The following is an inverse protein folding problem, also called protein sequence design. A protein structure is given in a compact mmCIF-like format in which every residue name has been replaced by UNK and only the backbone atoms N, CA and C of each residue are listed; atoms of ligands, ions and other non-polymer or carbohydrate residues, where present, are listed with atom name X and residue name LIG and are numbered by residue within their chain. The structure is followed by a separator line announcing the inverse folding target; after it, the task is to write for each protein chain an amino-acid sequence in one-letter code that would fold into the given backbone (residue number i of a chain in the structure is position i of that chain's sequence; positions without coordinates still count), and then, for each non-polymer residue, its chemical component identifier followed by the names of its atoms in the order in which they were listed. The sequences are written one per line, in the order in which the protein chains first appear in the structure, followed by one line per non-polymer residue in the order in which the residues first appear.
data_IF_157473794202
#
_entry.id   IF_157473794202
#
_cell.length_a   1.000
_cell.length_b   1.000
_cell.length_c   1.000
_cell.angle_alpha   90.00
_cell.angle_beta   90.00
_cell.angle_gamma   90.00
#
_symmetry.space_group_name_H-M   'P 1'
#
loop_
_entity.id
_entity.type
_entity.pdbx_description
1 polymer ?
#
# COMPACT_ATOMS: atom_id res chain seq x y z
N UNK A 1 -3.81 -22.23 31.38
CA UNK A 1 -5.00 -22.99 30.88
C UNK A 1 -4.42 -24.57 30.22
N UNK A 2 -4.22 -25.76 31.33
CA UNK A 2 -3.46 -26.49 30.63
C UNK A 2 -4.03 -27.63 29.97
N UNK A 3 -3.46 -28.41 28.74
CA UNK A 3 -4.43 -29.36 28.38
C UNK A 3 -5.66 -28.88 27.50
N UNK A 4 -5.70 -27.94 27.36
CA UNK A 4 -6.78 -27.08 26.47
C UNK A 4 -6.49 -26.62 25.35
N UNK A 5 -6.88 -27.04 23.85
CA UNK A 5 -6.71 -26.29 22.28
C UNK A 5 -7.10 -24.48 23.00
N UNK A 6 -6.59 -23.52 22.52
CA UNK A 6 -6.80 -22.95 22.90
C UNK A 6 -6.67 -21.84 21.25
N UNK A 7 -7.93 -20.84 20.47
CA UNK A 7 -8.14 -19.84 19.70
C UNK A 7 -7.80 -18.55 20.04
N UNK A 8 -6.98 -18.18 19.57
CA UNK A 8 -7.04 -16.43 19.80
C UNK A 8 -7.64 -15.58 18.95
N UNK A 9 -8.30 -15.01 19.04
CA UNK A 9 -9.15 -13.98 18.16
C UNK A 9 -8.69 -12.92 18.62
N UNK A 10 -7.75 -12.25 18.00
CA UNK A 10 -6.90 -11.27 18.72
C UNK A 10 -7.50 -9.77 18.12
N UNK A 11 -8.17 -8.49 18.67
CA UNK A 11 -7.75 -7.07 18.12
C UNK A 11 -8.61 -6.17 18.97
N UNK A 12 -8.48 -5.13 19.23
CA UNK A 12 -9.24 -4.08 20.21
C UNK A 12 -10.53 -3.51 19.34
N UNK A 13 -11.69 -3.37 19.42
CA UNK A 13 -12.39 -4.95 19.26
C UNK A 13 -12.05 -6.38 18.04
N UNK A 14 -12.23 -7.69 19.00
CA UNK A 14 -12.41 -8.36 17.77
C UNK A 14 -13.36 -8.19 17.16
N UNK A 15 -13.66 -8.28 15.29
CA UNK A 15 -14.34 -8.66 15.01
C UNK A 15 -15.57 -9.62 15.12
N UNK A 16 -16.66 -9.25 14.73
CA UNK A 16 -18.00 -9.91 15.49
C UNK A 16 -18.46 -11.29 14.29
N UNK A 17 -18.13 -10.89 13.55
CA UNK A 17 -17.48 -12.18 11.95
C UNK A 17 -16.63 -13.16 12.20
N UNK A 18 -15.51 -12.74 12.30
CA UNK A 18 -14.47 -13.10 12.94
C UNK A 18 -15.01 -14.23 14.08
N UNK A 19 -15.45 -14.20 15.15
CA UNK A 19 -15.51 -14.77 16.02
C UNK A 19 -16.93 -15.24 15.86
N UNK A 20 -17.86 -15.37 15.30
CA UNK A 20 -19.05 -16.22 14.25
C UNK A 20 -18.28 -16.92 13.95
N UNK A 21 -18.00 -16.87 12.96
CA UNK A 21 -17.02 -17.52 11.82
C UNK A 21 -16.15 -18.41 12.95
N UNK A 22 -15.54 -18.36 13.62
CA UNK A 22 -14.97 -19.92 14.72
C UNK A 22 -15.69 -20.45 15.25
N UNK A 23 -17.02 -20.29 15.54
CA UNK A 23 -18.01 -21.03 16.15
C UNK A 23 -19.03 -21.80 15.58
N UNK A 24 -19.35 -21.01 14.26
CA UNK A 24 -19.73 -21.89 13.15
C UNK A 24 -18.98 -22.74 12.27
N UNK A 25 -17.65 -22.84 12.50
CA UNK A 25 -16.76 -23.81 11.40
C UNK A 25 -16.81 -24.78 11.97
N UNK A 26 -16.47 -24.71 13.92
CA UNK A 26 -16.62 -26.23 14.66
C UNK A 26 -18.27 -26.62 14.71
N UNK A 27 -19.25 -25.90 14.29
CA UNK A 27 -20.40 -26.29 14.95
C UNK A 27 -20.79 -27.50 13.71
N UNK A 28 -20.33 -27.01 12.78
CA UNK A 28 -20.49 -27.36 11.25
C UNK A 28 -19.69 -28.67 10.85
N UNK A 29 -18.26 -28.50 11.45
CA UNK A 29 -17.32 -29.06 11.13
C UNK A 29 -16.81 -30.63 12.03
N UNK A 30 -17.34 -30.25 12.94
CA UNK A 30 -16.84 -30.62 14.39
C UNK A 30 -15.05 -30.18 14.50
N UNK A 31 -14.41 -29.84 13.56
CA UNK A 31 -13.07 -29.30 13.85
C UNK A 31 -13.19 -27.95 14.09
N UNK A 32 -11.49 -27.73 14.76
CA UNK A 32 -10.91 -25.99 14.65
C UNK A 32 -10.76 -26.12 13.62
N UNK A 33 -10.72 -24.60 13.25
CA UNK A 33 -10.00 -23.58 11.80
C UNK A 33 -8.28 -24.01 12.00
N UNK A 34 -7.99 -24.08 10.87
CA UNK A 34 -6.48 -23.82 10.66
C UNK A 34 -5.96 -22.58 11.51
N UNK A 35 -4.98 -22.98 12.36
CA UNK A 35 -4.19 -21.85 13.16
C UNK A 35 -3.04 -21.49 12.53
N UNK A 36 -2.66 -20.14 12.54
CA UNK A 36 -1.09 -19.65 12.91
C UNK A 36 -0.58 -19.91 13.52
N UNK A 37 0.82 -19.99 14.03
CA UNK A 37 1.48 -19.97 14.80
C UNK A 37 1.50 -19.60 16.18
N UNK A 38 0.94 -17.98 15.93
CA UNK A 38 0.33 -17.02 17.59
C UNK A 38 -1.55 -17.73 18.00
N UNK A 39 -1.51 -19.45 17.17
CA UNK A 39 -2.69 -19.57 17.27
C UNK A 39 -4.37 -19.23 17.00
N UNK A 40 -4.19 -18.26 15.96
CA UNK A 40 -4.82 -17.38 15.32
C UNK A 40 -5.25 -17.98 13.96
N UNK A 41 -6.95 -17.95 13.63
CA UNK A 41 -7.60 -18.57 12.66
C UNK A 41 -7.02 -17.58 11.31
N UNK A 42 -6.37 -18.80 10.29
CA UNK A 42 -5.92 -18.33 8.59
C UNK A 42 -6.70 -18.15 8.05
N UNK A 43 -8.02 -17.87 8.15
CA UNK A 43 -9.08 -16.71 7.18
C UNK A 43 -9.32 -15.38 7.71
N UNK A 44 -9.07 -15.68 9.15
CA UNK A 44 -9.07 -13.91 9.64
C UNK A 44 -7.06 -13.43 9.75
N UNK A 45 -6.47 -14.14 9.87
CA UNK A 45 -5.37 -13.58 10.25
C UNK A 45 -3.75 -13.81 9.26
N UNK A 46 -4.62 -14.57 8.37
CA UNK A 46 -3.54 -15.35 7.30
C UNK A 46 -2.84 -14.28 6.36
N UNK A 47 -3.06 -13.04 6.37
CA UNK A 47 -2.77 -11.79 5.34
C UNK A 47 -2.65 -11.07 6.09
N UNK A 48 -1.79 -9.79 5.95
CA UNK A 48 -1.12 -8.94 6.27
C UNK A 48 -2.69 -7.57 5.85
N UNK A 49 -2.85 -6.78 6.59
CA UNK A 49 -3.69 -5.57 5.99
C UNK A 49 -3.26 -4.83 4.95
N UNK A 50 -2.29 -4.71 4.96
CA UNK A 50 -1.40 -4.23 3.19
C UNK A 50 -1.46 -4.75 2.89
N UNK A 51 -1.62 -6.20 2.52
CA UNK A 51 -1.63 -7.03 1.52
C UNK A 51 -2.94 -6.90 0.62
N UNK A 52 -3.98 -6.82 1.61
CA UNK A 52 -5.20 -6.51 0.80
C UNK A 52 -5.98 -5.14 1.12
N UNK A 53 -5.42 -4.34 1.06
CA UNK A 53 -5.50 -2.65 1.48
C UNK A 53 -5.95 -2.07 0.05
N UNK A 54 -7.23 -1.24 0.20
CA UNK A 54 -7.82 -1.02 -1.08
C UNK A 54 -6.55 0.67 -1.55
N UNK A 55 -5.84 1.31 -0.58
CA UNK A 55 -4.90 2.20 -0.89
C UNK A 55 -3.65 1.81 -1.72
N UNK A 56 -3.02 0.31 -1.58
CA UNK A 56 -2.21 -0.26 -1.97
C UNK A 56 -1.52 0.40 -3.10
N UNK A 57 -2.07 0.65 -4.41
CA UNK A 57 -2.19 0.98 -5.22
C UNK A 57 -1.33 3.14 -5.03
N UNK A 58 -1.61 3.53 -4.51
CA UNK A 58 -1.06 4.90 -3.81
C UNK A 58 0.10 4.71 -2.98
N UNK A 59 -0.01 3.36 -2.19
CA UNK A 59 1.45 3.43 -1.66
C UNK A 59 2.60 2.96 -3.05
N UNK A 60 2.16 1.85 -3.57
CA UNK A 60 2.96 1.98 -5.03
C UNK A 60 3.64 2.95 -5.39
N UNK A 61 2.22 4.30 -6.10
CA UNK A 61 2.35 5.22 -6.73
C UNK A 61 2.87 6.57 -6.24
N UNK A 62 3.43 5.89 -5.02
CA UNK A 62 4.52 7.00 -3.88
C UNK A 62 3.35 8.16 -3.42
N UNK A 63 2.03 8.13 -3.79
CA UNK A 63 0.91 8.77 -3.08
C UNK A 63 0.42 8.50 -1.38
N UNK A 64 1.25 9.62 -0.79
CA UNK A 64 0.93 9.63 0.25
C UNK A 64 0.07 10.41 0.91
N UNK A 65 -0.39 10.07 2.20
CA UNK A 65 -1.14 11.55 3.00
C UNK A 65 0.23 11.51 3.86
N UNK A 66 0.80 13.16 4.27
CA UNK A 66 1.62 13.59 4.63
C UNK A 66 1.97 14.39 5.86
N UNK A 67 0.10 15.35 5.81
CA UNK A 67 -0.76 15.84 7.07
C UNK A 67 -1.89 15.37 6.87
N UNK A 68 -2.77 15.64 8.14
CA UNK A 68 -3.69 15.27 8.32
C UNK A 68 -4.56 16.52 7.53
N UNK A 69 -6.07 16.27 6.91
CA UNK A 69 -6.32 17.22 6.22
C UNK A 69 -5.62 17.88 4.88
N UNK A 70 -4.56 17.20 4.23
CA UNK A 70 -3.80 17.34 3.32
C UNK A 70 -4.97 16.82 2.01
N UNK A 71 -4.12 17.15 0.62
CA UNK A 71 -4.71 16.92 -0.31
C UNK A 71 -4.64 15.86 -0.70
N UNK A 72 -3.52 15.08 -0.10
CA UNK A 72 -3.43 13.64 -0.17
C UNK A 72 -4.91 12.33 0.63
N UNK A 73 -5.04 13.26 2.09
CA UNK A 73 -5.96 12.86 2.47
C UNK A 73 -7.40 13.14 1.72
N UNK A 74 -7.97 14.14 1.61
CA UNK A 74 -8.97 14.49 0.51
C UNK A 74 -9.44 13.60 -0.49
N UNK A 75 -7.88 12.95 -1.47
CA UNK A 75 -7.74 11.65 -2.37
C UNK A 75 -7.90 10.63 -2.02
N UNK A 76 -7.45 10.18 -0.41
CA UNK A 76 -7.97 8.62 0.14
C UNK A 76 -6.34 8.26 -0.30
N UNK A 77 -5.28 9.02 -0.28
CA UNK A 77 -4.27 8.50 -0.67
C UNK A 77 -3.51 7.61 0.67
N UNK A 78 -2.51 6.89 0.50
CA UNK A 78 -1.44 5.78 1.53
C UNK A 78 -1.19 6.57 2.52
N UNK A 79 -1.79 6.19 4.05
CA UNK A 79 -1.54 6.38 5.42
C UNK A 79 -0.26 6.20 6.11
N UNK A 80 0.41 5.32 5.12
CA UNK A 80 1.96 5.12 5.76
C UNK A 80 2.86 6.04 6.36
N UNK A 81 2.57 7.05 5.75
CA UNK A 81 3.90 8.35 6.09
C UNK A 81 3.41 8.93 7.49
N UNK A 82 1.97 9.14 7.89
CA UNK A 82 0.98 9.41 9.14
C UNK A 82 1.27 7.89 9.93
N UNK A 83 1.98 6.88 9.41
CA UNK A 83 2.08 5.82 10.87
C UNK A 83 1.49 4.82 10.54
N UNK A 84 0.67 4.18 9.48
CA UNK A 84 -0.58 3.19 9.18
C UNK A 84 0.89 1.95 9.87
N UNK A 85 0.10 1.13 10.49
CA UNK A 85 1.39 -0.16 10.35
C UNK A 85 0.20 -1.39 9.89
N UNK A 86 -0.58 -1.50 9.43
CA UNK A 86 -1.39 -2.54 8.13
C UNK A 86 -0.15 -3.45 7.38
N UNK A 87 1.24 -3.46 7.69
CA UNK A 87 1.79 -3.68 6.54
C UNK A 87 2.75 -4.45 7.67
N UNK A 88 2.57 -4.66 8.96
CA UNK A 88 3.11 -5.28 10.21
C UNK A 88 2.10 -6.01 11.12
N UNK A 89 0.80 -5.37 9.91
CA UNK A 89 -0.52 -6.08 11.28
C UNK A 89 -0.84 -7.51 10.22
N UNK A 90 -1.51 -8.53 11.13
CA UNK A 90 -2.29 -9.70 10.57
C UNK A 90 -3.69 -9.68 10.79
N UNK A 91 -4.69 -9.06 10.40
CA UNK A 91 -6.41 -8.93 10.05
C UNK A 91 -7.01 -9.34 8.71
N UNK A 92 -8.22 -9.11 8.88
CA UNK A 92 -9.19 -9.36 7.71
C UNK A 92 -9.87 -7.86 7.39
N UNK A 93 -9.32 -7.15 8.42
CA UNK A 93 -10.53 -5.13 8.63
C UNK A 93 -10.04 -5.00 7.11
N UNK A 94 -9.83 -4.77 5.86
CA UNK A 94 -9.76 -4.65 5.02
C UNK A 94 -10.79 -5.01 3.95
N UNK A 95 -10.52 -6.30 4.29
CA UNK A 95 -11.77 -6.81 3.13
C UNK A 95 -13.50 -7.22 4.15
N UNK A 96 -13.53 -8.25 4.62
CA UNK A 96 -14.79 -7.71 6.10
C UNK A 96 -15.26 -6.29 6.29
N UNK A 97 -14.36 -5.55 6.60
CA UNK A 97 -14.63 -4.57 7.42
C UNK A 97 -15.28 -4.60 8.85
N UNK A 98 -15.40 -3.31 9.31
CA UNK A 98 -16.60 -3.82 10.47
C UNK A 98 -17.68 -3.12 10.28
N UNK A 99 -19.41 -3.77 11.70
CA UNK A 99 -20.40 -3.08 11.07
C UNK A 99 -20.95 -3.52 9.95
N UNK A 100 -21.05 -4.71 9.31
CA UNK A 100 -21.73 -5.19 8.96
C UNK A 100 -21.35 -4.52 7.57
N UNK A 101 -19.98 -4.60 7.26
CA UNK A 101 -19.06 -4.37 5.92
C UNK A 101 -19.01 -2.98 5.80
N UNK A 102 -19.57 -2.19 6.43
CA UNK A 102 -19.81 -0.51 6.78
C UNK A 102 -18.22 0.24 6.07
N UNK A 103 -17.45 0.08 7.31
CA UNK A 103 -16.11 0.57 7.30
C UNK A 103 -15.04 0.14 8.20
N UNK A 104 -13.55 0.47 8.41
CA UNK A 104 -12.33 -0.22 8.78
C UNK A 104 -11.88 1.19 9.29
N UNK A 105 -10.73 1.24 9.99
CA UNK A 105 -9.86 2.26 10.64
C UNK A 105 -9.50 3.17 8.91
N UNK A 106 -8.35 2.55 8.31
CA UNK A 106 -8.12 3.03 7.02
C UNK A 106 -9.35 3.71 6.24
N UNK A 107 -10.28 3.08 5.94
CA UNK A 107 -11.37 3.48 5.22
C UNK A 107 -12.09 4.77 5.87
N UNK A 108 -11.88 4.97 6.88
CA UNK A 108 -12.23 6.32 7.68
C UNK A 108 -10.97 7.20 7.90
N UNK A 109 -9.79 7.32 7.08
CA UNK A 109 -8.81 7.77 6.95
C UNK A 109 -7.49 7.66 8.14
N UNK A 110 -7.90 7.04 9.27
CA UNK A 110 -6.95 6.73 10.17
C UNK A 110 -6.20 5.11 9.91
N UNK A 111 -5.07 5.35 10.04
CA UNK A 111 -4.11 4.91 9.95
C UNK A 111 -4.31 3.37 10.79
N UNK A 112 -4.02 2.43 10.59
CA UNK A 112 -4.15 1.01 11.38
C UNK A 112 -3.09 1.36 12.80
N UNK A 113 -3.31 1.09 13.92
CA UNK A 113 -2.55 0.80 14.68
C UNK A 113 -2.07 -0.52 15.14
N UNK A 114 -2.40 -1.72 14.36
CA UNK A 114 -1.86 -2.71 14.84
C UNK A 114 -2.21 -3.47 16.37
N UNK A 115 -3.45 -3.32 16.19
CA UNK A 115 -4.52 -3.86 17.58
C UNK A 115 -4.43 -5.54 17.22
N UNK A 116 -4.18 -5.97 16.33
CA UNK A 116 -4.43 -7.94 16.51
C UNK A 116 -2.86 -8.21 16.77
N UNK A 117 -1.99 -7.69 17.06
CA UNK A 117 -0.84 -8.10 16.83
C UNK A 117 0.10 -7.89 18.23
N UNK A 118 0.65 -8.75 18.58
CA UNK A 118 1.27 -8.61 20.23
C UNK A 118 1.64 -7.69 20.46
N UNK A 119 2.03 -6.74 21.88
CA UNK A 119 2.41 -5.64 22.44
C UNK A 119 2.02 -4.31 21.40
N UNK A 120 0.98 -4.22 20.72
CA UNK A 120 1.03 -3.47 19.47
C UNK A 120 1.06 -1.95 20.47
N UNK A 121 0.30 -1.82 21.59
CA UNK A 121 0.70 -0.67 22.33
C UNK A 121 1.70 0.24 22.45
N UNK A 122 2.93 -0.99 22.86
CA UNK A 122 4.32 -0.18 22.75
C UNK A 122 4.96 -0.22 21.58
N UNK A 123 4.82 -1.00 21.19
CA UNK A 123 5.50 -1.41 19.35
C UNK A 123 5.26 -0.54 18.63
N UNK A 124 3.63 -0.30 17.91
CA UNK A 124 3.10 -0.03 16.80
C UNK A 124 2.09 1.09 17.29
N UNK A 125 1.36 1.53 18.68
CA UNK A 125 -0.04 2.71 18.84
C UNK A 125 0.82 4.05 18.96
N UNK A 126 1.45 4.19 17.69
CA UNK A 126 1.73 6.13 17.59
C UNK A 126 1.69 6.36 16.29
N UNK A 127 1.55 7.55 15.70
CA UNK A 127 1.08 8.45 14.73
C UNK A 127 2.39 8.69 14.05
N UNK A 128 3.31 7.98 13.89
CA UNK A 128 4.20 7.80 12.72
C UNK A 128 4.92 6.35 12.10
N UNK A 129 5.51 6.64 10.93
CA UNK A 129 6.42 5.63 10.14
C UNK A 129 7.39 4.74 11.15
N UNK A 130 7.46 2.92 11.32
CA UNK A 130 8.28 2.52 12.27
C UNK A 130 9.84 3.34 11.65
N UNK A 131 10.63 3.66 12.40
CA UNK A 131 12.14 4.07 11.99
C UNK A 131 12.83 2.46 11.33
N UNK A 132 12.43 1.55 11.94
CA UNK A 132 12.71 0.23 11.98
C UNK A 132 12.17 -0.73 11.03
N UNK A 133 11.10 0.11 10.22
CA UNK A 133 10.51 -0.67 9.26
C UNK A 133 11.47 -1.31 7.99
N UNK A 134 11.12 -2.35 7.79
CA UNK A 134 11.90 -3.39 6.44
C UNK A 134 11.20 -2.99 5.19
N UNK A 135 9.99 -1.85 5.41
CA UNK A 135 9.27 -1.70 4.47
C UNK A 135 10.04 0.05 4.11
N UNK A 136 10.38 -0.01 2.46
CA UNK A 136 10.85 0.82 2.17
C UNK A 136 9.81 1.44 1.24
N UNK A 137 8.87 2.47 1.39
CA UNK A 137 8.15 3.61 0.65
C UNK A 137 8.79 3.85 -0.61
N UNK A 138 7.87 2.94 -2.12
CA UNK A 138 8.21 4.15 -3.01
C UNK A 138 8.83 5.20 -3.15
N UNK A 139 10.43 5.79 -3.56
CA UNK A 139 9.85 6.94 -3.41
C UNK A 139 9.46 7.70 -4.65
N UNK A 140 8.45 8.38 -5.10
CA UNK A 140 8.12 8.90 -6.15
C UNK A 140 7.46 7.73 -7.07
N UNK A 141 6.98 6.55 -6.54
CA UNK A 141 6.14 5.88 -6.93
C UNK A 141 7.21 4.89 -7.63
N UNK A 142 6.47 3.20 -7.94
CA UNK A 142 7.50 2.42 -8.56
C UNK A 142 7.25 2.56 -10.17
N UNK A 143 7.14 3.54 -10.80
CA UNK A 143 6.55 4.06 -12.21
C UNK A 143 7.45 5.41 -12.20
N UNK A 144 8.47 5.84 -11.29
CA UNK A 144 9.50 6.72 -11.39
C UNK A 144 10.43 6.85 -12.42
N UNK A 145 11.22 5.29 -12.35
CA UNK A 145 12.18 4.88 -13.17
C UNK A 145 11.76 4.97 -14.49
N UNK A 146 10.62 4.57 -14.64
CA UNK A 146 9.64 4.69 -16.84
C UNK A 146 9.54 6.28 -16.80
N UNK A 147 9.34 6.95 -15.94
CA UNK A 147 9.23 8.47 -16.39
C UNK A 147 10.21 8.91 -16.42
N UNK A 148 11.42 8.59 -15.49
CA UNK A 148 12.93 8.93 -16.44
C UNK A 148 13.35 8.72 -17.41
N UNK A 149 13.24 7.92 -17.62
CA UNK A 149 13.67 6.96 -18.93
C UNK A 149 13.20 7.86 -19.86
N UNK A 150 11.43 7.77 -20.03
CA UNK A 150 10.71 8.52 -20.83
C UNK A 150 10.89 9.54 -21.32
N UNK A 151 11.22 10.71 -20.37
CA UNK A 151 11.46 11.76 -20.57
C UNK A 151 13.27 12.16 -21.10
N UNK A 152 13.59 11.45 -20.48
CA UNK A 152 15.06 11.36 -20.95
C UNK A 152 15.21 10.92 -22.60
N UNK A 153 14.36 9.56 -22.76
CA UNK A 153 14.16 9.57 -24.47
C UNK A 153 13.78 10.84 -25.27
N UNK A 154 12.25 10.99 -25.13
CA UNK A 154 11.66 12.50 -25.60
C UNK A 154 12.70 13.41 -25.83
N UNK A 155 13.55 13.98 -24.78
CA UNK A 155 14.24 14.94 -24.46
C UNK A 155 15.95 14.78 -25.89
N UNK A 156 16.09 13.68 -25.64
CA UNK A 156 17.45 13.17 -26.95
C UNK A 156 16.59 13.26 -28.38
N UNK A 157 15.29 12.40 -28.33
CA UNK A 157 14.50 12.55 -29.90
C UNK A 157 14.17 14.49 -30.26
N UNK A 158 13.74 14.63 -29.22
CA UNK A 158 13.89 16.42 -29.52
C UNK A 158 14.37 17.00 -30.24
N UNK A 159 16.22 16.88 -29.43
CA UNK A 159 17.49 17.44 -29.45
C UNK A 159 18.09 16.60 -30.98
N UNK A 160 17.71 15.99 -31.52
CA UNK A 160 18.24 15.02 -32.58
C UNK A 160 17.44 15.52 -33.65
N UNK A 161 16.20 15.66 -33.27
CA UNK A 161 15.20 16.54 -34.71
C UNK A 161 15.48 17.73 -34.80
N UNK A 162 15.80 19.06 -33.61
CA UNK A 162 16.02 19.88 -33.85
C UNK A 162 17.61 19.78 -34.76
N UNK A 163 18.49 19.31 -34.30
CA UNK A 163 19.59 19.29 -35.11
C UNK A 163 19.63 18.68 -36.68
N UNK A 164 18.46 17.70 -37.06
CA UNK A 164 18.45 17.64 -38.47
C UNK A 164 17.77 18.25 -38.86
N UNK A 165 16.45 19.11 -38.63
CA UNK A 165 15.78 20.00 -39.28
C UNK A 165 17.13 21.60 -39.29
N UNK A 166 18.04 21.68 -38.66
CA UNK A 166 18.84 22.95 -38.73
C UNK A 166 20.37 22.76 -39.79
N UNK A 167 20.73 21.44 -39.88
CA UNK A 167 21.43 21.10 -40.66
C UNK A 167 20.62 20.62 -41.95
N UNK A 168 19.55 20.70 -42.37
CA UNK A 168 18.64 20.65 -43.52
C UNK A 168 18.89 22.17 -44.45
N UNK A 169 18.53 22.94 -43.09
CA UNK A 169 18.40 24.60 -43.54
C UNK A 169 19.57 25.06 -44.03
N UNK A 170 20.51 24.60 -43.10
CA UNK A 170 21.61 24.92 -43.71
C UNK A 170 22.58 24.40 -45.00
N UNK A 171 22.67 23.48 -44.90
CA UNK A 171 22.79 22.35 -46.59
C UNK A 171 21.76 23.13 -47.56
N UNK A 172 20.49 23.08 -47.56
CA UNK A 172 19.83 23.53 -48.49
C UNK A 172 19.64 24.98 -48.65
N UNK A 173 20.40 26.04 -47.45
CA UNK A 173 20.94 27.38 -48.24
C UNK A 173 22.34 27.62 -49.13
N UNK A 174 23.59 26.56 -48.76
CA UNK A 174 24.63 26.04 -49.43
C UNK A 174 24.28 25.96 -50.26
N UNK A 175 23.63 24.96 -51.15
CA UNK A 175 23.26 24.29 -52.41
C UNK A 175 22.39 24.96 -53.30
N UNK A 176 21.66 25.94 -53.02
CA UNK A 176 21.24 27.36 -53.43
C UNK A 176 22.24 28.31 -53.58
N UNK A 177 22.95 28.66 -53.15
CA UNK A 177 24.15 29.96 -53.12
C UNK A 177 25.75 28.90 -54.17
N UNK A 178 25.39 27.80 -54.28
CA UNK A 178 26.34 27.41 -55.26
C UNK A 178 25.83 26.84 -56.50
N UNK A 179 24.74 27.28 -56.75
CA UNK A 179 23.69 27.43 -58.20
C UNK A 179 23.62 28.62 -59.04
N UNK A 180 23.56 30.01 -57.88
CA UNK A 180 23.71 31.22 -58.70
C UNK A 180 25.22 31.71 -58.98
N UNK A 181 26.26 31.08 -58.87
CA UNK A 181 27.73 31.41 -59.80
C UNK A 181 27.71 31.02 -61.21
#
# INVERSE_FOLDING_TARGET
LKGKPVINIPACPANPANMVGVVLHYVLTGQIPELDSLLRPKFAFGYRIHDNCERRAHFDAGEFVEEWGDEGAKNNFCLYKVGCKGPMTFNNCSIIRYNEGTNWPIGVGRGCIGCSEPDFWDKYAYERPMANAKIKAPTGGVEKTVDEFGLGLLTATAIGIGVHAVASVVAGKKSNEGEEK
#
